data_IF_253209097817
#
_entry.id   IF_253209097817
#
_cell.length_a   1.000
_cell.length_b   1.000
_cell.length_c   1.000
_cell.angle_alpha   90.00
_cell.angle_beta   90.00
_cell.angle_gamma   90.00
#
_symmetry.space_group_name_H-M   'P 1'
#
loop_
_entity.id
_entity.type
_entity.pdbx_description
1 polymer ?
#
# COMPACT_ATOMS: atom_id res chain seq x y z
N UNK A 1 -10.85 -7.19 -27.23
CA UNK A 1 -11.37 -6.50 -25.95
C UNK A 1 -12.88 -5.95 -26.05
N UNK A 2 -13.80 -6.47 -24.92
CA UNK A 2 -15.25 -5.98 -25.21
C UNK A 2 -15.10 -4.51 -24.92
N UNK A 3 -15.28 -3.65 -25.96
CA UNK A 3 -15.48 -2.46 -25.96
C UNK A 3 -16.25 -1.69 -24.99
N UNK A 4 -17.78 -1.92 -24.05
CA UNK A 4 -17.98 -1.51 -22.86
C UNK A 4 -17.63 -1.69 -21.99
N UNK A 5 -16.76 -2.85 -21.63
CA UNK A 5 -15.82 -2.79 -20.64
C UNK A 5 -14.59 -2.49 -20.69
N UNK A 6 -14.15 -1.97 -21.57
CA UNK A 6 -12.71 -1.15 -21.56
C UNK A 6 -13.50 0.97 -21.56
N UNK A 7 -14.87 0.57 -22.03
CA UNK A 7 -15.35 1.88 -21.36
C UNK A 7 -15.48 2.27 -19.87
N UNK A 8 -16.12 0.94 -19.45
CA UNK A 8 -16.42 1.23 -17.97
C UNK A 8 -15.37 1.21 -16.91
N UNK A 9 -14.31 0.10 -17.70
CA UNK A 9 -12.95 0.53 -16.89
C UNK A 9 -12.17 1.55 -16.43
N UNK A 10 -12.09 2.74 -17.45
CA UNK A 10 -12.15 3.91 -17.53
C UNK A 10 -12.96 4.95 -16.91
N UNK A 11 -14.37 4.94 -17.00
CA UNK A 11 -15.27 5.61 -16.55
C UNK A 11 -15.93 5.55 -14.80
N UNK A 12 -15.88 4.02 -14.65
CA UNK A 12 -16.39 3.48 -13.31
C UNK A 12 -14.98 3.04 -12.27
N UNK A 13 -14.17 2.91 -13.07
CA UNK A 13 -12.71 2.08 -11.80
C UNK A 13 -11.84 3.18 -12.08
N UNK A 14 -11.50 4.23 -12.26
CA UNK A 14 -10.73 5.17 -13.48
C UNK A 14 -9.27 3.80 -13.87
N UNK A 15 -9.69 2.95 -14.28
CA UNK A 15 -8.85 2.42 -14.35
C UNK A 15 -8.34 2.31 -15.99
N UNK A 16 -7.11 1.70 -16.68
CA UNK A 16 -6.59 1.56 -17.94
C UNK A 16 -7.03 0.02 -18.26
N UNK A 17 -7.22 -0.28 -19.55
CA UNK A 17 -7.51 -1.47 -20.05
C UNK A 17 -6.96 -1.50 -21.41
N UNK A 18 -5.54 -2.40 -21.57
CA UNK A 18 -5.13 -2.64 -22.72
C UNK A 18 -4.26 -3.79 -22.87
N UNK A 19 -4.50 -4.20 -24.51
CA UNK A 19 -4.24 -5.42 -25.46
C UNK A 19 -2.16 -5.01 -25.32
N UNK A 20 -1.69 -6.01 -24.59
CA UNK A 20 -0.49 -6.49 -24.57
C UNK A 20 -0.10 -7.72 -25.56
N UNK A 21 1.09 -7.66 -26.69
CA UNK A 21 1.30 -8.82 -26.68
C UNK A 21 2.39 -9.63 -25.91
N UNK A 22 2.04 -10.33 -25.39
CA UNK A 22 2.55 -11.77 -24.41
C UNK A 22 3.91 -12.25 -24.81
N UNK A 23 3.79 -12.62 -26.12
CA UNK A 23 4.61 -13.86 -26.72
C UNK A 23 5.67 -13.66 -26.48
N UNK A 24 6.62 -12.38 -26.61
CA UNK A 24 7.55 -11.66 -25.92
C UNK A 24 7.49 -11.19 -24.45
N UNK A 25 7.57 -12.05 -23.60
CA UNK A 25 7.17 -11.94 -22.25
C UNK A 25 8.53 -10.27 -22.13
N UNK A 26 9.73 -10.48 -22.37
CA UNK A 26 10.46 -9.57 -22.00
C UNK A 26 10.04 -8.43 -22.19
N UNK A 27 9.75 -7.80 -23.39
CA UNK A 27 9.13 -6.90 -23.68
C UNK A 27 7.38 -6.44 -23.37
N UNK A 28 6.60 -7.27 -22.87
CA UNK A 28 5.52 -6.90 -22.21
C UNK A 28 5.46 -6.23 -20.68
N UNK A 29 6.65 -6.68 -20.28
CA UNK A 29 6.80 -6.72 -19.47
C UNK A 29 8.09 -5.29 -19.01
N UNK A 30 8.80 -5.21 -19.81
CA UNK A 30 9.61 -3.50 -19.75
C UNK A 30 7.92 -2.46 -20.16
N UNK A 31 7.18 -2.61 -21.40
CA UNK A 31 6.37 -1.92 -21.36
C UNK A 31 5.28 -1.65 -20.31
N UNK A 32 4.81 -2.69 -19.01
CA UNK A 32 3.91 -2.55 -18.30
C UNK A 32 5.05 -1.77 -17.41
N UNK A 33 6.45 -2.14 -17.30
CA UNK A 33 6.74 -1.48 -16.04
C UNK A 33 7.44 0.37 -16.52
N UNK A 34 7.60 0.51 -17.64
CA UNK A 34 7.45 1.80 -18.03
C UNK A 34 5.45 2.42 -17.92
N UNK A 35 4.85 1.96 -17.81
CA UNK A 35 3.70 2.55 -17.52
C UNK A 35 3.26 3.12 -16.28
N UNK A 36 3.61 1.53 -15.22
CA UNK A 36 4.16 1.92 -13.77
C UNK A 36 4.45 3.34 -13.25
N UNK A 37 5.66 3.23 -14.45
CA UNK A 37 6.70 4.27 -13.85
C UNK A 37 6.21 5.71 -13.89
N UNK A 38 5.50 5.81 -15.38
CA UNK A 38 4.60 7.49 -16.08
C UNK A 38 3.47 7.63 -14.81
N UNK A 39 3.18 6.08 -14.30
CA UNK A 39 1.79 6.77 -13.22
C UNK A 39 2.46 7.23 -11.75
N UNK A 40 3.43 6.81 -11.54
CA UNK A 40 4.18 6.62 -10.01
C UNK A 40 5.27 7.87 -9.84
N UNK A 41 5.21 8.84 -10.97
CA UNK A 41 6.37 9.79 -10.74
C UNK A 41 7.88 9.36 -10.84
N UNK A 42 7.54 7.69 -11.24
CA UNK A 42 9.45 7.43 -11.38
C UNK A 42 9.91 6.95 -10.01
N UNK A 43 8.47 6.36 -9.10
CA UNK A 43 8.89 6.15 -7.71
C UNK A 43 8.94 4.47 -7.68
N UNK A 44 8.19 4.24 -8.54
CA UNK A 44 7.91 2.09 -8.57
C UNK A 44 8.74 1.83 -10.00
N UNK A 45 9.78 1.28 -10.10
CA UNK A 45 10.12 0.87 -11.38
C UNK A 45 10.26 -0.65 -11.23
N UNK A 46 10.40 -1.01 -12.03
CA UNK A 46 10.96 -3.23 -12.39
C UNK A 46 10.13 -3.71 -11.20
N UNK A 47 8.22 -3.74 -11.44
CA UNK A 47 7.23 -3.96 -11.07
C UNK A 47 7.31 -5.45 -11.86
N UNK A 48 7.63 -5.50 -12.54
CA UNK A 48 7.80 -7.14 -13.15
C UNK A 48 9.02 -7.25 -13.52
N UNK A 49 9.38 -8.66 -13.73
CA UNK A 49 10.98 -9.19 -14.15
C UNK A 49 10.87 -9.28 -15.61
N UNK A 50 11.70 -9.64 -16.40
CA UNK A 50 11.35 -9.97 -17.65
C UNK A 50 11.22 -11.35 -17.82
N UNK A 51 11.01 -12.39 -16.81
CA UNK A 51 10.66 -13.66 -16.66
C UNK A 51 9.62 -13.79 -16.49
N UNK A 52 9.04 -12.86 -15.75
CA UNK A 52 7.26 -12.88 -15.29
C UNK A 52 6.67 -12.84 -16.60
N UNK A 53 6.29 -13.00 -17.39
CA UNK A 53 5.74 -13.19 -18.30
C UNK A 53 6.21 -14.15 -19.34
N UNK A 54 5.48 -14.76 -19.91
CA UNK A 54 5.51 -15.56 -21.36
C UNK A 54 4.45 -15.96 -22.33
N UNK A 55 4.74 -16.50 -23.33
CA UNK A 55 3.86 -17.02 -24.33
C UNK A 55 2.41 -17.03 -24.12
N UNK A 56 2.20 -17.82 -22.62
CA UNK A 56 1.19 -18.27 -22.32
C UNK A 56 0.14 -17.22 -21.04
N UNK A 57 0.97 -15.88 -20.75
CA UNK A 57 0.08 -15.36 -20.42
C UNK A 57 -1.46 -14.69 -21.19
N UNK A 58 -2.41 -14.58 -19.58
CA UNK A 58 -3.47 -14.18 -20.67
C UNK A 58 -3.73 -12.77 -20.00
N UNK A 59 -3.71 -12.74 -18.71
CA UNK A 59 -4.35 -10.93 -17.90
C UNK A 59 -3.53 -11.14 -17.07
N UNK A 60 -3.11 -9.65 -17.08
CA UNK A 60 -2.09 -9.43 -15.77
C UNK A 60 -2.71 -8.15 -15.55
N UNK A 61 -3.02 -8.36 -13.49
CA UNK A 61 -3.18 -7.10 -12.72
C UNK A 61 -2.19 -6.83 -12.32
N UNK A 62 -2.31 -5.00 -12.49
CA UNK A 62 -1.01 -4.55 -11.64
C UNK A 62 -2.08 -3.43 -11.15
N UNK A 63 -1.31 -3.24 -9.79
CA UNK A 63 -1.55 -2.00 -9.24
C UNK A 63 -0.43 -1.03 -8.04
N UNK A 64 -0.14 -0.14 -8.64
CA UNK A 64 0.97 0.55 -7.95
C UNK A 64 0.41 1.77 -7.27
N UNK A 65 0.68 2.07 -6.13
CA UNK A 65 0.25 3.01 -5.52
C UNK A 65 1.75 3.66 -4.74
N UNK A 66 1.59 5.15 -5.01
CA UNK A 66 3.14 5.96 -4.43
C UNK A 66 1.87 7.02 -3.77
N UNK A 67 2.42 6.83 -2.63
CA UNK A 67 2.24 8.16 -1.28
C UNK A 67 3.22 9.15 -1.04
N UNK A 68 3.35 10.35 -1.01
CA UNK A 68 4.15 11.77 -0.59
C UNK A 68 3.11 12.47 -0.40
N UNK A 69 2.50 12.84 1.28
CA UNK A 69 1.68 13.79 1.62
C UNK A 69 2.59 14.93 2.23
N UNK A 70 2.11 16.09 2.03
CA UNK A 70 2.90 17.35 2.62
C UNK A 70 2.13 17.73 4.10
N UNK A 71 2.82 17.63 4.90
CA UNK A 71 2.14 17.62 6.30
C UNK A 71 1.54 19.31 6.54
N UNK A 72 0.33 19.20 7.78
CA UNK A 72 -0.12 20.94 7.99
C UNK A 72 0.72 21.36 8.59
N UNK A 73 1.15 20.78 9.39
CA UNK A 73 2.31 21.23 10.34
C UNK A 73 3.24 20.31 10.17
N UNK A 74 4.26 21.12 9.73
CA UNK A 74 5.93 20.51 9.26
C UNK A 74 6.93 20.29 10.24
N UNK A 75 7.57 19.16 10.19
CA UNK A 75 9.15 19.40 10.74
C UNK A 75 10.23 20.08 10.51
N UNK A 76 10.62 20.25 11.34
CA UNK A 76 11.91 21.54 10.71
C UNK A 76 13.11 20.97 10.65
N UNK A 77 13.73 20.28 9.60
CA UNK A 77 14.99 19.67 9.21
C UNK A 77 15.56 19.84 9.80
N UNK A 78 15.88 21.33 10.91
CA UNK A 78 17.27 21.64 11.70
C UNK A 78 16.82 20.87 13.26
N UNK A 79 15.36 20.61 12.99
CA UNK A 79 15.00 19.51 14.38
C UNK A 79 15.26 18.39 14.45
N UNK A 80 15.70 17.30 13.46
CA UNK A 80 16.05 16.09 12.46
C UNK A 80 17.49 15.96 13.34
N UNK A 81 17.47 14.83 14.33
CA UNK A 81 18.69 14.29 15.05
C UNK A 81 18.54 12.78 15.03
N UNK A 82 19.84 12.24 14.88
CA UNK A 82 20.04 10.72 14.72
C UNK A 82 19.60 10.30 16.65
N UNK A 83 18.51 9.47 16.74
CA UNK A 83 17.76 8.83 17.79
C UNK A 83 17.86 7.67 18.18
N UNK A 84 17.99 6.95 18.81
CA UNK A 84 17.65 5.25 19.22
C UNK A 84 16.32 5.06 19.02
N UNK A 85 16.27 3.62 17.93
CA UNK A 85 14.63 3.60 17.52
C UNK A 85 14.95 1.83 17.95
N UNK A 86 14.28 1.49 18.89
CA UNK A 86 14.26 0.09 19.22
C UNK A 86 13.30 -0.93 18.12
N UNK A 87 14.05 -1.77 17.47
CA UNK A 87 13.90 -2.84 16.53
C UNK A 87 13.00 -4.12 17.36
N UNK A 88 13.42 -4.19 18.74
CA UNK A 88 13.04 -5.56 19.17
C UNK A 88 13.41 -5.16 20.70
N UNK A 89 13.39 -5.94 21.97
CA UNK A 89 14.01 -5.70 22.99
C UNK A 89 15.73 -5.94 23.17
N UNK A 90 15.88 -6.41 22.28
CA UNK A 90 17.51 -6.80 22.00
C UNK A 90 18.51 -5.70 21.29
N UNK A 91 17.48 -5.19 19.96
CA UNK A 91 18.33 -4.43 18.92
C UNK A 91 17.98 -3.16 18.98
N UNK A 92 18.53 -1.73 19.26
CA UNK A 92 18.74 -0.73 19.21
C UNK A 92 19.51 -0.25 17.90
N UNK A 93 18.94 0.79 16.81
CA UNK A 93 19.49 1.08 15.85
C UNK A 93 19.03 3.23 15.75
N UNK A 94 20.41 3.62 15.10
CA UNK A 94 20.27 5.14 15.34
C UNK A 94 19.58 5.36 14.16
N UNK A 95 18.41 6.27 14.29
CA UNK A 95 17.73 6.59 13.23
C UNK A 95 17.32 8.14 13.27
N UNK A 96 17.61 8.71 11.64
CA UNK A 96 17.13 10.64 12.08
C UNK A 96 15.44 10.56 12.12
N UNK A 97 15.20 10.71 13.38
CA UNK A 97 13.77 11.23 13.81
C UNK A 97 13.71 12.96 13.72
N UNK A 98 12.94 13.17 13.88
CA UNK A 98 11.67 14.46 13.60
C UNK A 98 11.40 14.51 14.65
N UNK A 99 11.44 16.39 14.94
CA UNK A 99 10.77 16.08 15.81
C UNK A 99 10.22 17.78 15.73
N UNK A 100 8.65 17.62 16.38
CA UNK A 100 7.87 18.65 16.13
C UNK A 100 7.14 19.18 17.78
N UNK A 101 6.61 19.83 18.28
CA UNK A 101 5.46 19.88 19.43
C UNK A 101 4.72 21.41 18.93
N UNK A 102 2.90 20.42 19.37
CA UNK A 102 2.33 21.09 18.42
C UNK A 102 0.85 20.37 18.79
N UNK A 103 -0.20 20.81 18.56
CA UNK A 103 -1.33 20.52 18.51
C UNK A 103 -1.91 19.55 17.93
N UNK A 104 -2.33 18.37 18.28
CA UNK A 104 -2.47 17.12 17.40
C UNK A 104 -3.98 16.34 17.83
N UNK A 105 -4.47 15.67 17.45
CA UNK A 105 -5.70 14.59 17.52
C UNK A 105 -4.77 13.43 18.15
N UNK A 106 -5.07 13.26 19.80
CA UNK A 106 -3.94 12.14 20.84
C UNK A 106 -4.97 11.44 21.10
N UNK A 107 -4.85 10.03 21.64
CA UNK A 107 -5.56 8.92 22.65
C UNK A 107 -4.69 8.23 22.58
N UNK A 108 -5.30 7.36 23.77
CA UNK A 108 -4.47 6.16 24.31
C UNK A 108 -5.75 5.21 24.58
N UNK A 109 -5.62 4.19 24.05
CA UNK A 109 -6.35 2.61 24.03
C UNK A 109 -5.61 1.73 25.15
N UNK A 110 -6.12 1.59 26.20
CA UNK A 110 -6.16 0.81 27.04
C UNK A 110 -6.19 -0.71 27.01
N UNK A 111 -7.11 -0.83 26.18
CA UNK A 111 -7.62 -2.02 25.27
C UNK A 111 -7.13 -2.67 24.53
N UNK A 112 -6.38 -1.75 23.58
CA UNK A 112 -5.15 -1.82 22.44
C UNK A 112 -4.55 -2.31 23.00
N UNK A 113 -3.79 -1.38 24.14
CA UNK A 113 -2.14 -1.13 24.51
C UNK A 113 -1.47 0.25 23.95
N UNK A 114 -2.26 0.92 23.39
CA UNK A 114 -1.44 1.51 22.42
C UNK A 114 -1.71 3.10 22.17
N UNK A 115 -0.49 3.69 21.93
CA UNK A 115 -0.91 5.48 21.66
C UNK A 115 -1.07 5.43 20.25
N UNK A 116 -2.18 6.41 20.40
CA UNK A 116 -3.16 6.33 18.94
C UNK A 116 -2.84 8.79 18.79
N UNK A 117 -1.81 8.71 17.15
CA UNK A 117 -1.70 10.10 16.66
C UNK A 117 -2.33 10.41 15.51
N UNK A 118 -3.07 11.02 15.46
CA UNK A 118 -3.59 11.47 14.11
C UNK A 118 -2.71 12.92 13.58
N UNK A 119 -1.89 12.55 12.48
CA UNK A 119 -1.70 14.26 11.44
C UNK A 119 -2.10 14.28 10.10
N UNK A 120 -2.52 15.29 9.96
CA UNK A 120 -3.21 15.87 9.16
C UNK A 120 -2.13 16.49 7.96
N UNK A 121 -2.59 15.81 6.79
CA UNK A 121 -2.01 16.67 5.40
C UNK A 121 -2.25 17.83 5.08
N UNK A 122 -2.12 18.70 4.12
CA UNK A 122 -2.06 20.05 3.59
C UNK A 122 -3.47 19.74 3.12
N UNK A 123 -4.77 20.85 3.11
CA UNK A 123 -6.00 20.62 2.93
C UNK A 123 -7.07 20.20 4.00
N UNK A 124 -6.75 19.15 4.75
CA UNK A 124 -6.79 18.32 5.49
C UNK A 124 -8.61 17.02 5.40
N UNK A 125 -7.68 16.67 3.94
CA UNK A 125 -8.56 15.99 3.22
C UNK A 125 -8.27 13.69 2.86
N UNK A 126 -7.09 13.95 4.34
CA UNK A 126 -5.87 12.95 4.53
C UNK A 126 -5.47 13.27 5.74
N UNK A 127 -4.83 12.08 6.55
CA UNK A 127 -4.39 12.37 7.59
C UNK A 127 -3.39 11.06 7.73
N UNK A 128 -2.36 10.82 8.27
CA UNK A 128 -1.48 9.77 8.86
C UNK A 128 -2.22 9.37 10.40
N UNK A 129 -2.42 8.35 10.78
CA UNK A 129 -3.09 7.59 11.91
C UNK A 129 -1.57 6.81 12.45
N UNK A 130 -1.20 7.23 13.56
CA UNK A 130 0.24 6.50 14.19
C UNK A 130 -0.66 5.71 15.56
N UNK A 131 -0.23 4.00 15.40
CA UNK A 131 -0.74 3.39 16.35
C UNK A 131 0.59 3.09 16.88
N UNK A 132 1.25 3.67 18.38
CA UNK A 132 2.52 2.87 18.61
C UNK A 132 1.88 2.04 19.95
N UNK A 133 2.45 1.24 19.97
CA UNK A 133 2.21 -0.22 20.63
C UNK A 133 2.94 0.46 22.50
N UNK A 134 2.41 0.44 23.55
CA UNK A 134 3.31 0.42 24.66
C UNK A 134 4.73 0.34 24.88
N UNK A 135 4.53 -1.21 24.88
CA UNK A 135 5.67 -2.24 24.81
C UNK A 135 6.52 -2.38 23.67
N UNK A 136 7.49 -2.35 23.60
CA UNK A 136 8.51 -2.68 22.63
C UNK A 136 8.13 -3.77 21.43
N UNK A 137 8.02 -4.64 22.19
CA UNK A 137 7.43 -5.91 21.34
C UNK A 137 6.13 -6.32 21.32
N UNK A 138 4.83 -5.11 21.65
CA UNK A 138 4.00 -4.95 22.00
C UNK A 138 3.58 -5.03 20.54
N UNK A 139 3.29 -5.00 19.19
CA UNK A 139 3.43 -5.13 17.73
C UNK A 139 2.50 -5.94 17.40
N UNK A 140 2.75 -7.30 17.75
CA UNK A 140 2.19 -8.07 17.05
C UNK A 140 0.78 -8.86 18.04
N UNK A 141 0.84 -8.00 19.60
CA UNK A 141 -0.35 -8.04 20.26
C UNK A 141 -1.06 -7.39 19.78
N UNK A 142 -1.00 -6.00 19.09
CA UNK A 142 -1.80 -4.98 18.35
C UNK A 142 -2.13 -5.77 16.95
N UNK A 143 -1.59 -6.21 16.40
CA UNK A 143 -2.14 -6.23 15.30
C UNK A 143 -2.99 -7.86 14.77
N UNK A 144 -2.60 -8.56 16.18
CA UNK A 144 -3.72 -9.70 16.27
C UNK A 144 -5.10 -9.00 16.64
N UNK A 145 -5.20 -8.25 17.81
CA UNK A 145 -6.45 -7.43 17.87
C UNK A 145 -7.42 -6.86 16.71
N UNK A 146 -6.18 -6.10 15.99
CA UNK A 146 -6.87 -5.66 14.99
C UNK A 146 -7.52 -6.84 14.11
N UNK A 147 -7.17 -7.76 13.42
CA UNK A 147 -7.35 -8.97 13.23
C UNK A 147 -8.72 -9.64 13.66
N UNK A 148 -8.58 -9.80 14.78
CA UNK A 148 -9.94 -10.31 15.63
C UNK A 148 -10.95 -9.25 15.90
N UNK A 149 -11.09 -8.24 14.85
CA UNK A 149 -11.89 -7.25 14.80
C UNK A 149 -12.21 -6.10 15.66
N UNK A 150 -11.27 -5.84 16.48
CA UNK A 150 -11.16 -4.63 17.24
C UNK A 150 -11.65 -3.65 16.83
N UNK A 151 -12.57 -2.66 17.18
CA UNK A 151 -12.94 -1.54 16.57
C UNK A 151 -11.69 0.06 16.52
N UNK A 152 -10.89 -0.18 15.96
CA UNK A 152 -9.99 0.94 15.59
C UNK A 152 -10.48 2.42 15.17
N UNK A 153 -11.73 2.29 14.26
CA UNK A 153 -12.64 3.40 14.03
C UNK A 153 -13.08 3.76 14.99
N UNK A 154 -13.83 3.51 15.86
CA UNK A 154 -14.40 4.01 17.24
C UNK A 154 -13.23 4.58 17.93
N UNK A 155 -11.95 3.96 18.30
CA UNK A 155 -11.08 4.11 18.78
C UNK A 155 -10.47 5.95 18.36
N UNK A 156 -10.73 5.82 17.14
CA UNK A 156 -10.25 7.25 17.25
C UNK A 156 -11.45 8.26 16.97
N UNK A 157 -12.28 8.23 16.85
CA UNK A 157 -13.43 9.20 17.35
C UNK A 157 -13.32 9.55 18.31
N UNK A 158 -12.79 8.77 19.40
CA UNK A 158 -12.98 9.16 21.00
C UNK A 158 -11.02 10.08 21.11
N UNK A 159 -10.53 9.92 20.14
CA UNK A 159 -9.05 10.76 20.17
C UNK A 159 -9.58 12.23 19.99
N UNK A 160 -9.21 13.31 20.88
CA UNK A 160 -8.87 14.85 21.23
C UNK A 160 -7.68 15.85 20.63
N UNK A 161 -7.93 17.15 20.67
CA UNK A 161 -6.76 18.02 20.30
C UNK A 161 -6.20 17.98 21.60
N UNK A 162 -4.86 17.82 21.85
CA UNK A 162 -3.92 18.06 22.40
C UNK A 162 -2.60 18.49 22.74
N UNK A 163 -1.71 19.18 23.35
CA UNK A 163 -0.39 19.47 22.45
C UNK A 163 0.33 18.26 22.63
N UNK A 164 1.42 17.75 21.93
CA UNK A 164 2.02 16.85 21.85
C UNK A 164 3.66 17.22 21.38
N UNK A 165 4.35 16.16 22.19
CA UNK A 165 5.68 16.40 21.78
C UNK A 165 5.95 14.90 20.62
N UNK A 166 5.91 15.51 19.21
CA UNK A 166 5.77 14.06 18.35
C UNK A 166 7.50 14.01 17.66
N UNK A 167 7.95 12.52 18.06
CA UNK A 167 9.36 12.21 17.36
C UNK A 167 9.35 10.96 16.66
N UNK A 168 9.40 11.08 15.06
CA UNK A 168 8.91 9.75 14.46
C UNK A 168 10.17 9.77 13.67
N UNK A 169 10.68 8.42 13.02
CA UNK A 169 11.80 8.79 12.60
C UNK A 169 11.15 8.69 10.78
N UNK A 170 12.64 9.27 9.84
CA UNK A 170 12.08 9.53 8.57
C UNK A 170 12.14 8.53 7.81
N UNK A 171 10.85 7.63 7.21
CA UNK A 171 10.98 6.31 6.93
C UNK A 171 10.55 6.04 5.27
N UNK A 172 11.06 5.29 4.28
CA UNK A 172 10.58 4.51 3.14
C UNK A 172 10.37 3.21 3.01
N UNK A 173 9.28 3.42 2.95
CA UNK A 173 8.07 1.69 3.00
C UNK A 173 8.20 1.35 1.61
N UNK A 174 8.88 0.11 0.95
CA UNK A 174 8.48 -0.08 -0.33
C UNK A 174 7.96 -1.89 -0.41
N UNK A 175 6.61 -1.82 -0.81
CA UNK A 175 6.36 -2.93 -0.26
C UNK A 175 5.95 -3.57 -1.84
N UNK A 176 6.07 -5.17 -2.21
CA UNK A 176 5.83 -5.68 -3.46
C UNK A 176 5.03 -7.16 -2.89
N UNK A 177 3.78 -7.54 -3.39
CA UNK A 177 2.80 -8.32 -2.94
C UNK A 177 2.39 -8.96 -4.56
N UNK A 178 2.67 -10.26 -4.09
CA UNK A 178 2.24 -11.37 -5.56
C UNK A 178 0.74 -11.30 -5.10
N UNK A 179 -0.22 -10.85 -5.90
CA UNK A 179 -1.22 -11.09 -5.16
C UNK A 179 -2.16 -12.34 -5.86
N UNK A 180 -1.52 -13.24 -6.55
CA UNK A 180 -1.66 -14.42 -7.07
C UNK A 180 -1.37 -15.63 -5.93
N UNK A 181 -0.36 -15.32 -4.90
CA UNK A 181 -0.47 -15.87 -3.31
C UNK A 181 -1.40 -15.46 -2.54
N UNK A 182 -1.85 -14.54 -2.63
CA UNK A 182 -2.57 -13.46 -1.47
C UNK A 182 -3.63 -13.96 -1.51
N UNK A 183 -4.66 -13.53 -2.59
CA UNK A 183 -6.01 -13.80 -2.94
C UNK A 183 -6.42 -15.05 -2.71
N UNK A 184 -5.58 -16.38 -2.89
CA UNK A 184 -6.17 -17.47 -3.14
C UNK A 184 -6.24 -17.42 -1.41
N UNK A 185 -5.40 -17.51 -0.87
CA UNK A 185 -5.56 -17.54 0.68
C UNK A 185 -6.76 -16.44 1.58
N UNK A 186 -7.53 -15.59 0.69
CA UNK A 186 -8.89 -14.78 0.58
C UNK A 186 -9.76 -15.52 0.51
N UNK A 187 -9.57 -16.71 -0.11
CA UNK A 187 -11.07 -17.20 -1.12
C UNK A 187 -10.86 -16.72 -2.37
N UNK A 188 -10.32 -15.97 -3.17
CA UNK A 188 -10.48 -15.65 -4.37
C UNK A 188 -9.29 -16.01 -4.85
N UNK A 189 -10.32 -17.50 -5.78
CA UNK A 189 -9.08 -18.69 -6.17
C UNK A 189 -9.83 -18.98 -8.32
N UNK A 190 -11.22 -18.39 -7.73
CA UNK A 190 -11.36 -19.08 -9.02
C UNK A 190 -10.75 -17.93 -10.34
N UNK A 191 -10.58 -16.66 -10.56
CA UNK A 191 -9.80 -16.02 -11.24
C UNK A 191 -8.71 -16.22 -11.83
N UNK A 192 -8.01 -17.31 -10.96
CA UNK A 192 -6.66 -17.64 -11.57
C UNK A 192 -6.75 -19.07 -12.35
N UNK A 193 -7.84 -20.07 -12.43
CA UNK A 193 -8.10 -21.25 -13.16
C UNK A 193 -8.17 -20.66 -14.22
N UNK A 194 -7.26 -21.53 -15.07
CA UNK A 194 -6.87 -21.57 -16.97
C UNK A 194 -7.96 -22.27 -17.53
N UNK A 195 -8.95 -23.16 -16.65
CA UNK A 195 -10.03 -23.72 -16.82
C UNK A 195 -11.65 -23.04 -16.98
N UNK A 196 -11.51 -22.57 -15.45
CA UNK A 196 -13.05 -22.32 -15.30
C UNK A 196 -12.68 -20.57 -14.35
N UNK A 197 -12.01 -19.92 -15.17
CA UNK A 197 -11.66 -18.26 -14.58
C UNK A 197 -13.32 -17.60 -14.26
N UNK A 198 -14.16 -18.09 -14.70
CA UNK A 198 -15.30 -17.09 -14.87
C UNK A 198 -15.41 -15.80 -15.59
N UNK A 199 -14.16 -15.39 -16.60
CA UNK A 199 -13.80 -14.05 -16.86
C UNK A 199 -14.36 -13.77 -18.36
N UNK A 200 -15.71 -14.58 -18.58
CA UNK A 200 -16.39 -14.56 -19.70
C UNK A 200 -16.84 -13.31 -20.85
N UNK A 201 -16.83 -12.22 -19.80
CA UNK A 201 -17.18 -10.71 -20.10
C UNK A 201 -16.31 -9.97 -20.70
N UNK A 202 -14.79 -10.50 -20.37
CA UNK A 202 -13.55 -9.32 -20.73
C UNK A 202 -13.31 -9.56 -22.35
N UNK A 203 -13.71 -10.52 -23.02
CA UNK A 203 -13.13 -10.63 -24.46
C UNK A 203 -15.09 -11.06 -25.05
N UNK A 204 -14.75 -10.14 -26.38
CA UNK A 204 -15.69 -10.22 -27.27
C UNK A 204 -15.87 -11.91 -28.18
N UNK A 205 -15.02 -12.94 -27.48
CA UNK A 205 -14.54 -13.97 -28.61
C UNK A 205 -15.02 -14.91 -27.21
N UNK A 206 -14.78 -16.34 -27.40
CA UNK A 206 -15.38 -17.62 -26.35
C UNK A 206 -13.83 -18.13 -26.04
N UNK A 207 -12.89 -17.62 -26.32
CA UNK A 207 -11.61 -17.22 -25.96
C UNK A 207 -11.19 -17.47 -23.83
N UNK A 208 -10.74 -18.49 -23.35
CA UNK A 208 -10.69 -18.51 -21.99
C UNK A 208 -10.06 -17.54 -21.57
N UNK A 209 -10.20 -16.74 -20.89
CA UNK A 209 -9.29 -15.71 -20.02
C UNK A 209 -8.78 -16.17 -18.60
N UNK A 210 -7.58 -15.97 -17.87
CA UNK A 210 -7.73 -15.99 -16.57
C UNK A 210 -6.57 -14.84 -16.00
N UNK A 211 -6.57 -14.68 -15.18
CA UNK A 211 -5.34 -13.83 -14.22
C UNK A 211 -4.36 -14.72 -13.87
N UNK A 212 -3.05 -14.45 -14.94
CA UNK A 212 -1.60 -15.24 -15.26
C UNK A 212 -0.63 -14.41 -14.14
N UNK A 213 -1.01 -13.03 -13.95
CA UNK A 213 -0.27 -12.66 -12.81
C UNK A 213 -0.97 -11.71 -12.05
N UNK A 214 -0.85 -11.54 -10.89
CA UNK A 214 -1.50 -10.20 -10.06
C UNK A 214 -0.28 -9.49 -9.13
N UNK A 215 0.29 -8.16 -9.40
CA UNK A 215 0.98 -7.69 -8.44
C UNK A 215 0.56 -6.31 -7.98
N UNK A 216 0.57 -6.13 -7.27
CA UNK A 216 0.48 -4.97 -6.06
C UNK A 216 1.63 -4.18 -5.65
N UNK A 217 2.63 -2.90 -5.77
CA UNK A 217 3.45 -2.23 -5.50
C UNK A 217 3.03 -1.44 -4.87
N UNK A 218 3.29 -0.94 -3.53
CA UNK A 218 2.64 0.31 -2.63
C UNK A 218 4.83 0.83 -2.09
N UNK A 219 4.36 2.19 -2.67
CA UNK A 219 5.83 3.14 -2.26
C UNK A 219 5.01 4.20 -1.10
N UNK A 220 5.58 4.59 0.17
CA UNK A 220 5.13 5.68 1.15
C UNK A 220 6.39 5.96 1.56
N UNK A 221 6.71 7.34 1.37
CA UNK A 221 7.61 8.10 1.86
C UNK A 221 7.07 9.49 3.15
N UNK A 222 8.09 9.26 4.00
CA UNK A 222 7.75 10.15 5.28
C UNK A 222 8.45 11.10 5.34
N UNK A 223 8.35 12.31 5.78
CA UNK A 223 10.10 13.03 5.93
C UNK A 223 9.64 14.76 5.92
#
# INVERSE_FOLDING_TARGET
LNEQLKQDAVKVFDATFEKVDFSNGAAAAELINKWVESKTNEKIKNLLSSDSLNSDSRLVLVNALYFKGTWKKQFDPANTLDQPFNVDTEKTVMVPMMYLEDNFSYGESQELGAQLLKMHYVGEKASMLIVLPNEIDGLDGVLQKLADGYDLTGEVDKMFDTKVQVTIPKFKIETEIDLCDLLPKLGIKAIFDSTNSGLTKVLNTDEKLYVSKAVQKAFIEVN
#
